data_IF_377861387250
#
_entry.id   IF_377861387250
#
_cell.length_a   1.000
_cell.length_b   1.000
_cell.length_c   1.000
_cell.angle_alpha   90.00
_cell.angle_beta   90.00
_cell.angle_gamma   90.00
#
_symmetry.space_group_name_H-M   'P 1'
#
loop_
_entity.id
_entity.type
_entity.pdbx_description
1 polymer ?
#
# COMPACT_ATOMS: atom_id res chain seq x y z
N UNK A 1 3.29 -28.62 -4.63
CA UNK A 1 3.50 -27.57 -5.63
C UNK A 1 2.39 -26.71 -4.97
N UNK A 2 2.37 -25.65 -4.62
CA UNK A 2 1.70 -24.44 -4.46
C UNK A 2 0.97 -24.06 -5.63
N UNK A 3 -0.45 -23.96 -5.49
CA UNK A 3 -1.40 -23.48 -6.48
C UNK A 3 -1.95 -22.27 -6.17
N UNK A 4 -2.57 -21.07 -6.94
CA UNK A 4 -3.47 -20.28 -6.97
C UNK A 4 -4.22 -20.64 -6.68
N UNK A 5 -5.24 -20.37 -6.16
CA UNK A 5 -7.03 -20.42 -5.83
C UNK A 5 -7.25 -19.41 -6.07
N UNK A 6 -8.19 -19.16 -7.21
CA UNK A 6 -9.43 -18.04 -6.56
C UNK A 6 -10.34 -18.48 -5.27
N UNK A 7 -11.07 -17.43 -4.93
CA UNK A 7 -11.77 -17.43 -4.14
C UNK A 7 -12.97 -16.55 -4.07
N UNK A 8 -14.32 -17.22 -4.68
CA UNK A 8 -15.36 -15.90 -4.66
C UNK A 8 -15.87 -15.64 -3.12
N UNK A 9 -16.03 -14.40 -2.96
CA UNK A 9 -15.80 -13.54 -1.57
C UNK A 9 -16.96 -13.03 -1.17
N UNK A 10 -18.18 -13.20 -2.24
CA UNK A 10 -19.49 -12.96 -1.89
C UNK A 10 -19.85 -13.84 -0.95
N UNK A 11 -20.86 -13.08 -0.16
CA UNK A 11 -21.50 -13.68 1.25
C UNK A 11 -20.56 -13.86 2.60
N UNK A 12 -19.72 -13.52 2.67
CA UNK A 12 -18.09 -13.99 3.55
C UNK A 12 -18.03 -12.77 3.98
N UNK A 13 -19.35 -11.68 4.45
CA UNK A 13 -18.78 -10.11 4.64
C UNK A 13 -17.61 -9.65 4.67
N UNK A 14 -17.02 -9.82 3.10
CA UNK A 14 -15.86 -9.32 2.42
C UNK A 14 -16.39 -8.03 2.36
N UNK A 15 -15.12 -6.51 2.84
CA UNK A 15 -15.59 -5.12 2.65
C UNK A 15 -15.71 -5.09 0.99
N UNK A 16 -14.82 -5.83 0.21
CA UNK A 16 -14.57 -5.65 -1.39
C UNK A 16 -15.92 -5.86 -2.04
N UNK A 17 -16.42 -7.20 -1.75
CA UNK A 17 -18.06 -7.84 -2.37
C UNK A 17 -19.17 -7.64 -2.05
N UNK A 18 -18.99 -7.27 0.03
CA UNK A 18 -20.50 -7.13 0.52
C UNK A 18 -20.51 -5.57 1.44
N UNK A 19 -19.37 -5.41 1.05
CA UNK A 19 -19.14 -3.36 1.74
C UNK A 19 -19.82 -2.49 0.53
N UNK A 20 -19.69 -2.58 -0.82
CA UNK A 20 -20.45 -1.76 -1.50
C UNK A 20 -21.46 -0.84 -1.40
N UNK A 21 -22.37 -1.25 -0.64
CA UNK A 21 -23.58 -0.50 -0.42
C UNK A 21 -23.14 0.99 0.71
N UNK A 22 -22.20 0.79 1.75
CA UNK A 22 -21.79 1.96 2.43
C UNK A 22 -20.80 2.78 1.52
N UNK A 23 -20.12 2.42 0.92
CA UNK A 23 -19.14 3.11 -0.46
C UNK A 23 -19.91 3.44 -1.10
N UNK A 24 -20.16 3.13 -2.37
CA UNK A 24 -21.06 3.42 -3.39
C UNK A 24 -22.80 3.56 -3.68
N UNK A 25 -23.05 3.36 -2.29
CA UNK A 25 -24.54 3.49 -2.48
C UNK A 25 -25.48 2.48 -2.62
N UNK A 26 -24.63 1.65 -3.56
CA UNK A 26 -25.47 0.86 -4.24
C UNK A 26 -24.68 -0.59 -4.07
N UNK A 27 -25.24 -1.92 -4.23
CA UNK A 27 -24.83 -3.48 -4.68
C UNK A 27 -24.48 -3.98 -6.17
N UNK A 28 -23.92 -4.84 -5.86
CA UNK A 28 -24.13 -6.01 -7.05
C UNK A 28 -23.08 -5.52 -8.27
N UNK A 29 -22.32 -4.28 -8.06
CA UNK A 29 -21.28 -3.67 -9.03
C UNK A 29 -19.81 -4.69 -8.76
N UNK A 30 -19.60 -4.69 -9.84
CA UNK A 30 -18.46 -5.83 -10.39
C UNK A 30 -16.80 -5.24 -9.65
N UNK A 31 -16.41 -5.98 -8.14
CA UNK A 31 -15.54 -5.26 -7.23
C UNK A 31 -13.83 -5.20 -7.83
N UNK A 32 -13.43 -3.79 -7.97
CA UNK A 32 -12.32 -4.06 -8.67
C UNK A 32 -11.94 -2.40 -7.56
N UNK A 33 -12.30 -2.83 -6.43
CA UNK A 33 -11.79 -1.85 -5.55
C UNK A 33 -10.18 -1.80 -4.37
N UNK A 34 -11.52 -2.75 -3.55
CA UNK A 34 -10.43 -2.99 -2.55
C UNK A 34 -8.86 -3.47 -2.48
N UNK A 35 -7.89 -2.59 -2.16
CA UNK A 35 -6.59 -3.40 -2.11
C UNK A 35 -6.20 -4.76 -1.31
N UNK A 36 -7.02 -5.79 -1.36
CA UNK A 36 -6.87 -7.06 -1.29
C UNK A 36 -6.89 -7.78 -2.43
N UNK A 37 -6.99 -9.07 -1.92
CA UNK A 37 -6.58 -10.51 -3.65
C UNK A 37 -7.99 -11.16 -3.07
N UNK A 38 -8.32 -11.57 -4.43
CA UNK A 38 -9.43 -12.81 -4.54
C UNK A 38 -8.86 -14.28 -4.50
N UNK A 39 -7.59 -14.51 -3.96
CA UNK A 39 -7.12 -15.92 -4.02
C UNK A 39 -6.79 -15.80 -2.35
N UNK A 40 -6.58 -17.64 -2.36
CA UNK A 40 -6.22 -18.08 -0.90
C UNK A 40 -4.67 -17.72 -1.06
N UNK A 41 -4.78 -17.52 0.64
CA UNK A 41 -3.75 -17.63 1.33
C UNK A 41 -2.83 -18.46 1.44
N UNK A 42 -1.27 -18.42 1.24
CA UNK A 42 -0.56 -19.67 1.11
C UNK A 42 -0.87 -20.63 1.95
N UNK A 43 -0.34 -22.14 1.88
CA UNK A 43 -0.78 -23.17 2.56
C UNK A 43 -0.41 -23.48 3.76
N UNK A 44 0.86 -22.58 4.12
CA UNK A 44 1.60 -22.57 5.36
C UNK A 44 0.95 -21.74 5.80
N UNK A 45 0.41 -20.33 5.49
CA UNK A 45 -0.34 -19.91 6.43
C UNK A 45 -1.90 -20.17 6.88
N UNK A 46 -2.20 -21.08 6.38
CA UNK A 46 -3.56 -21.91 6.60
C UNK A 46 -3.87 -23.09 7.37
N UNK A 47 -2.08 -23.49 7.06
CA UNK A 47 -1.66 -24.82 7.88
C UNK A 47 -1.08 -24.51 9.53
N UNK A 48 -0.68 -23.41 9.57
CA UNK A 48 0.09 -22.82 10.84
C UNK A 48 -1.55 -22.21 11.79
N UNK A 49 -1.76 -21.67 11.09
CA UNK A 49 -3.20 -21.05 11.67
C UNK A 49 -4.43 -22.40 12.39
N UNK A 50 -4.61 -23.17 11.50
CA UNK A 50 -5.36 -24.50 11.78
C UNK A 50 -4.69 -24.87 13.01
N UNK A 51 -2.91 -25.02 13.20
CA UNK A 51 -2.29 -26.00 14.22
C UNK A 51 -2.70 -24.75 15.31
N UNK A 52 -2.37 -23.50 15.34
CA UNK A 52 -3.11 -22.89 16.45
C UNK A 52 -4.34 -22.36 17.01
N UNK A 53 -5.66 -22.88 15.67
CA UNK A 53 -7.15 -23.19 16.44
C UNK A 53 -7.12 -24.35 17.38
N UNK A 54 -6.64 -25.20 16.55
CA UNK A 54 -6.40 -26.74 17.14
C UNK A 54 -6.21 -26.91 18.80
N UNK A 55 -5.59 -26.27 19.27
CA UNK A 55 -4.93 -25.62 20.63
C UNK A 55 -5.92 -25.67 21.43
N UNK A 56 -7.23 -24.85 20.69
CA UNK A 56 -8.24 -24.64 21.91
C UNK A 56 -8.20 -23.54 22.85
N UNK A 57 -6.98 -23.04 23.44
CA UNK A 57 -6.62 -21.77 23.94
C UNK A 57 -6.32 -20.40 23.61
N UNK A 58 -6.57 -19.64 23.46
CA UNK A 58 -6.32 -17.99 22.88
C UNK A 58 -5.82 -17.06 24.14
N UNK A 59 -5.09 -17.05 25.13
CA UNK A 59 -4.54 -16.82 25.92
C UNK A 59 -3.33 -15.28 25.63
N UNK A 60 -3.02 -14.72 26.28
CA UNK A 60 -1.69 -13.73 26.21
C UNK A 60 -0.97 -14.87 25.11
N UNK A 61 -0.07 -13.96 24.49
CA UNK A 61 0.45 -14.61 23.30
C UNK A 61 1.84 -13.79 23.66
N UNK A 62 2.81 -14.80 23.93
CA UNK A 62 4.68 -14.51 23.61
C UNK A 62 4.95 -14.45 22.72
N UNK A 63 5.25 -13.51 21.89
CA UNK A 63 5.68 -13.19 20.36
C UNK A 63 7.64 -14.42 20.26
N UNK A 64 7.60 -15.47 19.64
CA UNK A 64 8.47 -16.08 19.47
C UNK A 64 9.66 -15.52 18.59
N UNK A 65 10.48 -15.75 18.77
CA UNK A 65 11.79 -15.29 17.71
C UNK A 65 11.95 -15.43 16.89
N UNK A 66 11.09 -16.70 16.35
CA UNK A 66 11.15 -17.05 14.99
C UNK A 66 10.04 -16.20 14.12
N UNK A 67 9.22 -15.46 14.49
CA UNK A 67 8.33 -14.47 14.11
C UNK A 67 9.48 -13.08 13.88
N UNK A 68 10.23 -12.86 14.58
CA UNK A 68 11.28 -11.76 14.40
C UNK A 68 12.48 -12.37 13.21
N UNK A 69 12.71 -13.63 13.34
CA UNK A 69 14.01 -14.25 12.24
C UNK A 69 12.76 -14.47 10.88
N UNK A 70 12.05 -14.76 10.76
CA UNK A 70 11.43 -14.88 9.62
C UNK A 70 11.01 -13.89 8.87
N UNK A 71 10.94 -12.68 9.08
CA UNK A 71 10.82 -11.19 8.77
C UNK A 71 12.11 -10.54 8.46
N UNK A 72 13.17 -10.78 9.23
CA UNK A 72 14.68 -10.58 8.75
C UNK A 72 15.11 -11.07 8.08
N UNK A 73 15.04 -12.62 7.81
CA UNK A 73 15.20 -13.68 6.54
C UNK A 73 15.02 -13.14 5.48
N UNK A 74 13.59 -12.58 5.55
CA UNK A 74 12.86 -12.35 4.11
C UNK A 74 13.46 -11.35 3.59
N UNK A 75 13.72 -9.80 4.55
CA UNK A 75 14.21 -8.78 4.06
C UNK A 75 15.58 -8.50 4.03
N UNK A 76 16.39 -10.08 4.13
CA UNK A 76 17.65 -10.00 4.01
C UNK A 76 17.53 -10.77 2.36
N UNK A 77 17.23 -11.36 1.90
CA UNK A 77 16.82 -12.67 1.12
C UNK A 77 15.92 -11.67 -0.27
N UNK A 78 15.05 -11.33 -0.40
CA UNK A 78 14.70 -10.14 -1.22
C UNK A 78 14.92 -9.35 -1.62
N UNK A 79 15.54 -8.43 -0.20
CA UNK A 79 15.63 -6.87 -0.09
C UNK A 79 17.06 -6.64 0.12
N UNK A 80 17.89 -8.06 0.14
CA UNK A 80 19.62 -7.48 0.58
C UNK A 80 19.42 -6.77 1.76
N UNK A 81 18.74 -6.46 2.89
CA UNK A 81 18.38 -5.09 3.48
C UNK A 81 18.77 -6.30 5.72
N UNK A 82 19.37 -5.60 5.92
CA UNK A 82 19.68 -6.36 7.17
C UNK A 82 19.44 -5.81 8.45
N UNK A 83 17.83 -5.96 8.87
CA UNK A 83 16.89 -5.47 9.91
C UNK A 83 17.71 -6.08 11.17
N UNK A 84 17.72 -5.54 12.31
CA UNK A 84 17.84 -5.88 13.22
C UNK A 84 16.50 -6.13 14.26
N UNK A 85 16.89 -7.27 15.08
CA UNK A 85 15.51 -7.12 15.77
C UNK A 85 15.19 -6.48 16.75
N UNK A 86 16.34 -5.72 17.67
CA UNK A 86 15.73 -4.60 17.81
C UNK A 86 15.35 -3.33 17.56
N UNK A 87 15.32 -3.34 16.35
CA UNK A 87 14.84 -2.21 15.57
C UNK A 87 13.44 -2.31 15.27
N UNK A 88 12.57 -3.56 15.72
CA UNK A 88 11.39 -3.69 15.38
C UNK A 88 10.26 -3.51 16.28
N UNK A 89 8.85 -2.90 15.67
CA UNK A 89 8.02 -2.59 16.76
C UNK A 89 7.03 -2.89 16.29
N UNK A 90 5.84 -3.46 16.71
CA UNK A 90 4.36 -3.77 16.77
C UNK A 90 3.50 -2.48 15.67
N UNK A 91 2.82 -2.35 14.99
CA UNK A 91 1.19 -1.54 15.18
C UNK A 91 0.27 -2.49 14.60
N UNK A 92 -0.97 -2.68 14.73
CA UNK A 92 -2.40 -3.54 13.73
C UNK A 92 -2.34 -3.17 12.43
N UNK A 93 -1.45 -2.39 12.12
CA UNK A 93 -1.37 -2.20 10.66
C UNK A 93 -0.80 -0.83 9.97
N UNK A 94 -0.23 -0.67 9.00
CA UNK A 94 0.24 0.36 8.37
C UNK A 94 -0.42 1.44 8.89
N UNK A 95 -1.56 1.69 8.51
CA UNK A 95 -2.34 2.85 8.68
C UNK A 95 -2.29 3.40 9.89
N UNK A 96 -2.49 2.57 11.18
CA UNK A 96 -2.40 2.69 12.37
C UNK A 96 -1.18 3.33 12.97
N UNK A 97 0.38 2.39 12.11
CA UNK A 97 1.37 2.85 12.37
C UNK A 97 2.00 4.50 12.03
N UNK A 98 1.61 4.35 10.68
CA UNK A 98 1.34 6.05 9.91
C UNK A 98 1.11 7.21 11.06
N UNK A 99 -0.76 6.80 11.08
CA UNK A 99 -1.04 7.40 12.35
C UNK A 99 -0.38 8.16 13.79
N UNK A 100 0.22 6.62 14.18
CA UNK A 100 0.96 6.91 15.62
C UNK A 100 1.83 7.95 15.54
N UNK A 101 3.33 7.78 14.16
CA UNK A 101 4.31 8.00 14.02
C UNK A 101 4.13 10.25 13.64
N UNK A 102 2.68 10.33 13.07
CA UNK A 102 2.31 11.49 12.86
C UNK A 102 1.94 12.04 14.05
N UNK A 103 1.69 11.64 14.92
CA UNK A 103 1.28 11.80 16.75
C UNK A 103 2.44 12.17 16.98
N UNK A 104 3.85 11.48 17.36
CA UNK A 104 4.80 10.97 17.72
C UNK A 104 5.95 12.04 17.20
N UNK A 105 5.89 12.40 15.90
CA UNK A 105 7.06 12.95 15.29
C UNK A 105 6.42 14.63 14.77
N UNK A 106 5.30 14.51 15.12
CA UNK A 106 4.61 16.39 15.04
C UNK A 106 3.76 16.88 16.33
N UNK A 107 3.94 17.93 16.11
CA UNK A 107 2.64 18.37 16.88
C UNK A 107 1.16 19.13 16.05
N UNK A 108 0.39 19.85 17.00
CA UNK A 108 -1.21 19.84 16.33
C UNK A 108 -0.58 21.26 15.50
N UNK A 109 -1.08 21.14 14.05
CA UNK A 109 -0.38 22.26 13.51
C UNK A 109 0.93 22.36 12.50
N UNK A 110 1.35 21.58 12.51
CA UNK A 110 2.53 21.37 12.11
C UNK A 110 2.31 20.54 10.83
N UNK A 111 2.76 20.74 9.49
CA UNK A 111 2.93 20.90 8.19
C UNK A 111 3.54 19.43 8.17
N UNK A 112 2.92 18.82 7.05
CA UNK A 112 3.08 17.22 6.66
C UNK A 112 2.74 17.25 5.52
N UNK A 113 3.89 17.15 4.14
CA UNK A 113 3.97 16.76 2.59
C UNK A 113 3.71 15.21 2.74
N UNK A 114 3.55 15.06 1.53
CA UNK A 114 3.03 14.18 0.65
C UNK A 114 3.16 13.95 -0.92
N UNK A 115 3.60 13.22 -1.57
CA UNK A 115 3.69 13.64 -3.12
C UNK A 115 2.18 12.96 -3.64
N UNK A 116 1.43 13.52 -4.13
CA UNK A 116 0.09 13.05 -4.73
C UNK A 116 0.16 12.93 -6.05
N UNK A 117 -0.53 12.06 -6.81
CA UNK A 117 -1.34 11.46 -6.72
C UNK A 117 -1.07 10.64 -5.51
N UNK A 118 -2.06 10.34 -4.46
CA UNK A 118 -1.45 9.26 -3.12
C UNK A 118 -2.27 8.40 -2.30
N UNK A 119 -2.02 7.17 -2.39
CA UNK A 119 -3.21 6.70 -1.21
C UNK A 119 -3.86 7.92 0.21
N UNK A 120 -5.20 7.62 -0.07
CA UNK A 120 -6.10 8.49 0.14
C UNK A 120 -6.34 8.47 2.01
N UNK A 121 -6.30 7.41 2.56
CA UNK A 121 -5.61 7.45 4.13
C UNK A 121 -4.62 8.30 4.59
N UNK A 122 -3.35 8.22 3.98
CA UNK A 122 -2.78 9.54 4.49
C UNK A 122 -2.94 11.18 4.52
N UNK A 123 -4.17 11.18 3.40
CA UNK A 123 -4.67 12.72 3.52
C UNK A 123 -5.48 12.56 4.88
N UNK A 124 -6.00 11.91 4.73
CA UNK A 124 -7.10 11.53 6.34
C UNK A 124 -6.42 11.30 7.37
N UNK A 125 -5.12 10.81 7.52
CA UNK A 125 -4.47 10.71 8.76
C UNK A 125 -3.64 12.05 9.19
N UNK A 126 -3.66 13.00 8.10
CA UNK A 126 -2.78 14.52 8.46
C UNK A 126 -3.86 15.20 8.78
N UNK A 127 -5.24 15.31 8.30
CA UNK A 127 -6.29 16.08 8.82
C UNK A 127 -7.05 15.74 9.87
N UNK A 128 -7.27 13.91 9.45
CA UNK A 128 -7.96 13.79 10.94
C UNK A 128 -6.94 13.80 12.60
N UNK A 129 -5.45 13.83 12.23
CA UNK A 129 -4.59 14.59 13.46
C UNK A 129 -4.39 15.76 13.25
N UNK A 130 -5.26 16.92 12.80
CA UNK A 130 -4.65 18.25 12.92
C UNK A 130 -3.60 18.82 12.97
N UNK A 131 -2.96 18.25 11.78
CA UNK A 131 -1.60 18.86 10.71
C UNK A 131 -2.24 19.22 9.49
N UNK A 132 -1.54 20.41 9.26
CA UNK A 132 -1.59 20.73 8.15
C UNK A 132 -1.23 19.66 7.08
N UNK A 133 -2.01 19.67 5.41
CA UNK A 133 -1.78 18.93 4.51
C UNK A 133 -1.14 19.85 3.48
N UNK A 134 0.14 19.36 3.26
CA UNK A 134 0.80 19.53 2.19
C UNK A 134 0.69 18.43 0.96
N UNK A 135 0.57 19.24 -0.17
CA UNK A 135 0.11 18.25 -1.13
C UNK A 135 1.42 18.58 -2.35
N UNK A 136 2.63 17.91 -2.99
CA UNK A 136 3.27 18.29 -3.98
C UNK A 136 3.26 17.07 -4.77
N UNK A 137 2.81 17.82 -6.38
CA UNK A 137 1.87 16.64 -7.54
C UNK A 137 3.13 16.15 -7.92
N UNK A 138 3.39 14.57 -8.60
CA UNK A 138 3.95 14.64 -8.94
C UNK A 138 4.22 14.90 -10.46
N UNK A 139 4.91 15.30 -11.29
CA UNK A 139 4.46 15.34 -12.87
C UNK A 139 4.49 13.92 -13.26
N UNK A 140 2.97 14.42 -14.25
CA UNK A 140 2.82 13.26 -15.05
C UNK A 140 3.13 13.47 -16.52
N UNK A 141 4.16 12.83 -16.98
CA UNK A 141 4.13 13.16 -18.55
C UNK A 141 3.62 11.45 -19.43
N UNK A 142 2.50 11.44 -19.65
CA UNK A 142 1.14 10.61 -20.46
C UNK A 142 1.56 9.32 -19.61
N UNK A 143 0.88 9.58 -18.52
CA UNK A 143 1.12 8.02 -17.97
C UNK A 143 2.49 7.64 -16.78
N UNK A 144 3.50 8.53 -17.23
CA UNK A 144 4.80 8.18 -16.22
C UNK A 144 5.05 9.57 -15.45
N UNK A 145 4.84 9.04 -14.15
CA UNK A 145 5.00 9.79 -12.84
C UNK A 145 6.64 9.74 -12.83
N UNK A 146 6.90 11.07 -12.12
CA UNK A 146 8.50 10.98 -11.82
C UNK A 146 7.99 12.89 -9.90
N UNK A 147 9.03 12.18 -9.20
CA UNK A 147 9.05 13.69 -8.42
C UNK A 147 9.46 14.84 -9.15
N UNK A 148 8.33 15.77 -8.54
CA UNK A 148 9.10 16.88 -8.99
C UNK A 148 9.84 17.67 -7.97
N UNK A 149 11.40 17.71 -7.71
CA UNK A 149 12.38 17.71 -6.45
C UNK A 149 12.23 19.25 -6.34
N UNK A 150 12.03 20.53 -7.28
CA UNK A 150 12.18 21.47 -7.48
C UNK A 150 10.90 22.17 -6.06
N UNK A 151 9.31 21.85 -6.67
CA UNK A 151 8.32 21.74 -5.93
C UNK A 151 8.44 21.62 -4.41
N UNK A 152 8.59 20.10 -4.62
CA UNK A 152 8.88 19.37 -3.35
C UNK A 152 9.66 19.84 -2.49
N UNK A 153 11.13 20.81 -2.63
CA UNK A 153 12.09 21.41 -1.69
C UNK A 153 11.27 23.09 -1.23
N UNK A 154 11.09 23.51 -2.53
CA UNK A 154 10.35 24.99 -2.16
C UNK A 154 8.58 24.98 -1.40
N UNK A 155 7.94 23.42 -1.04
CA UNK A 155 7.04 23.60 -0.35
C UNK A 155 7.30 23.49 1.01
N UNK A 156 8.05 22.83 1.10
CA UNK A 156 9.19 22.19 2.77
C UNK A 156 9.61 23.42 3.36
N UNK A 157 10.03 24.48 2.29
CA UNK A 157 10.65 25.72 3.17
C UNK A 157 9.33 26.68 3.16
N UNK A 158 8.79 26.88 2.23
CA UNK A 158 7.38 27.65 2.22
C UNK A 158 6.67 27.59 3.68
N UNK A 159 6.01 26.43 3.50
CA UNK A 159 5.38 25.77 4.89
C UNK A 159 5.94 24.96 6.09
N UNK A 160 7.58 25.28 5.84
CA UNK A 160 7.95 24.66 6.94
C UNK A 160 7.87 23.53 7.91
N UNK A 161 7.23 22.76 6.66
CA UNK A 161 7.72 21.19 6.77
C UNK A 161 8.07 20.29 7.78
N UNK A 162 7.04 19.40 8.64
CA UNK A 162 8.13 18.82 9.95
C UNK A 162 8.36 17.64 9.70
N UNK A 163 7.20 17.02 8.62
CA UNK A 163 7.17 15.43 8.12
C UNK A 163 6.86 15.00 7.09
N UNK A 164 7.45 14.08 6.23
CA UNK A 164 7.19 13.43 4.66
C UNK A 164 6.71 11.95 5.18
N UNK A 165 5.73 12.00 3.94
CA UNK A 165 4.89 10.58 4.31
C UNK A 165 4.85 10.13 2.76
N UNK A 166 6.16 8.82 2.66
CA UNK A 166 6.40 8.39 1.46
C UNK A 166 5.53 6.68 0.75
N UNK A 167 5.62 7.12 0.13
CA UNK A 167 4.85 5.53 -0.79
C UNK A 167 5.30 5.04 -1.45
N UNK A 168 6.26 3.87 -0.73
CA UNK A 168 7.36 3.15 -1.80
C UNK A 168 7.22 1.66 -1.33
N UNK A 169 6.59 1.13 -2.83
CA UNK A 169 6.05 1.48 -4.11
C UNK A 169 4.61 2.11 -4.08
N UNK A 170 4.81 2.95 -5.16
CA UNK A 170 3.85 4.12 -5.36
C UNK A 170 2.14 3.67 -5.44
N UNK A 171 1.57 3.85 -4.53
CA UNK A 171 -0.32 3.75 -5.18
C UNK A 171 -0.49 5.03 -4.71
N UNK A 172 -1.33 5.80 -5.85
CA UNK A 172 -1.78 4.50 -7.15
C UNK A 172 -0.97 4.43 -8.87
N UNK A 173 0.21 5.19 -8.56
CA UNK A 173 1.09 5.57 -9.86
C UNK A 173 1.65 4.42 -10.40
N UNK A 174 1.85 3.42 -9.16
CA UNK A 174 2.27 1.90 -9.64
C UNK A 174 4.11 1.97 -9.84
N UNK A 175 4.58 3.11 -9.80
CA UNK A 175 6.07 3.42 -9.36
C UNK A 175 6.87 2.69 -8.10
N UNK A 176 7.80 2.26 -8.92
CA UNK A 176 9.10 1.85 -7.91
C UNK A 176 10.18 2.40 -8.05
N UNK A 177 10.40 3.40 -6.81
CA UNK A 177 11.38 4.81 -6.81
C UNK A 177 12.81 3.93 -6.90
N UNK A 178 13.65 4.89 -7.59
CA UNK A 178 14.88 4.56 -7.88
C UNK A 178 15.81 5.09 -6.57
N UNK A 179 17.01 4.09 -6.46
CA UNK A 179 17.76 4.75 -5.37
C UNK A 179 17.87 6.30 -5.56
N UNK A 180 18.36 6.63 -6.50
CA UNK A 180 19.01 7.91 -6.75
C UNK A 180 17.93 8.94 -6.53
N UNK A 181 16.53 8.37 -7.01
CA UNK A 181 15.05 9.15 -6.77
C UNK A 181 15.04 9.71 -4.94
N UNK A 182 14.88 8.47 -4.17
CA UNK A 182 15.28 8.25 -2.96
C UNK A 182 16.00 9.06 -2.50
N UNK A 183 16.99 8.71 -2.70
CA UNK A 183 18.08 9.74 -1.82
C UNK A 183 18.10 11.33 -2.12
N UNK A 184 17.70 11.45 -3.32
CA UNK A 184 17.88 13.18 -3.67
C UNK A 184 16.42 13.29 -2.90
N UNK A 185 15.58 13.43 -2.66
CA UNK A 185 14.83 13.27 -1.68
C UNK A 185 14.85 13.06 -0.37
N UNK A 186 15.53 12.22 0.68
CA UNK A 186 16.10 12.04 1.96
C UNK A 186 17.33 13.45 2.51
N UNK A 187 17.81 13.59 1.46
CA UNK A 187 18.81 14.78 1.23
C UNK A 187 18.60 16.14 1.46
N UNK A 188 16.92 16.40 0.66
CA UNK A 188 16.37 17.62 1.15
C UNK A 188 15.49 17.15 2.41
N UNK A 189 15.12 16.50 2.91
CA UNK A 189 14.17 16.28 3.90
C UNK A 189 15.47 16.57 5.00
N UNK A 190 16.38 16.01 5.14
CA UNK A 190 17.65 16.08 5.87
C UNK A 190 18.18 17.57 5.95
N UNK A 191 18.37 18.32 4.81
CA UNK A 191 19.10 19.95 5.14
C UNK A 191 18.09 20.30 5.76
N UNK A 192 16.57 20.17 5.37
CA UNK A 192 15.55 21.01 6.31
C UNK A 192 15.10 20.59 7.62
N UNK A 193 15.77 19.30 7.91
CA UNK A 193 15.17 18.17 9.12
C UNK A 193 13.81 18.11 9.45
N UNK A 194 14.04 17.58 8.43
CA UNK A 194 12.21 16.65 7.73
C UNK A 194 12.25 15.13 8.94
N UNK A 195 11.22 14.65 9.13
CA UNK A 195 11.32 13.71 9.60
C UNK A 195 10.44 12.47 8.47
N UNK A 196 10.90 10.82 8.52
CA UNK A 196 10.08 10.98 7.15
C UNK A 196 10.10 9.32 7.65
N UNK A 197 8.30 9.22 7.26
CA UNK A 197 7.63 8.13 7.05
C UNK A 197 7.40 7.02 5.88
N UNK A 198 8.29 6.32 5.87
CA UNK A 198 8.15 5.19 4.66
C UNK A 198 7.31 4.43 4.79
N UNK A 199 6.35 3.94 4.24
CA UNK A 199 5.48 3.09 3.74
C UNK A 199 5.69 2.27 2.82
N UNK A 200 5.99 0.82 2.83
CA UNK A 200 6.71 0.17 2.27
C UNK A 200 5.80 -0.83 2.17
N UNK A 201 4.52 -0.90 2.03
CA UNK A 201 3.56 -2.07 2.72
C UNK A 201 3.56 -3.31 1.23
N UNK A 202 3.90 -2.33 -0.19
CA UNK A 202 3.70 -3.03 -1.65
C UNK A 202 5.38 -3.26 -1.74
N UNK A 203 6.17 -3.48 -0.84
CA UNK A 203 7.53 -3.72 -1.34
C UNK A 203 8.12 -5.28 -1.72
N UNK A 204 7.13 -6.01 -1.78
CA UNK A 204 7.31 -7.64 -2.87
C UNK A 204 6.38 -7.56 -3.73
N UNK A 205 5.94 -6.65 -4.04
CA UNK A 205 4.74 -6.14 -5.36
C UNK A 205 5.46 -5.66 -6.49
N UNK A 206 6.19 -6.42 -6.88
CA UNK A 206 7.26 -5.48 -8.00
C UNK A 206 7.22 -6.44 -9.20
N UNK A 207 7.62 -5.59 -10.32
CA UNK A 207 7.10 -6.35 -11.42
C UNK A 207 8.22 -6.25 -12.66
N UNK A 208 8.68 -6.93 -13.47
CA UNK A 208 9.53 -6.95 -14.49
C UNK A 208 11.01 -7.05 -13.90
N UNK A 209 12.01 -5.45 -14.69
CA UNK A 209 13.26 -5.73 -13.84
C UNK A 209 13.44 -4.57 -12.84
N UNK A 210 12.47 -4.44 -12.23
CA UNK A 210 12.46 -2.79 -10.96
C UNK A 210 12.42 -4.11 -10.04
N UNK A 211 13.01 -3.44 -9.21
CA UNK A 211 13.77 -3.89 -7.28
C UNK A 211 12.88 -2.73 -6.48
N UNK A 212 12.28 -3.14 -5.50
CA UNK A 212 12.37 -2.26 -4.17
C UNK A 212 13.23 -2.05 -3.55
N UNK A 213 13.95 -0.69 -3.30
CA UNK A 213 15.06 -0.49 -2.87
C UNK A 213 14.26 0.17 -0.79
N UNK A 214 14.78 -0.84 0.04
CA UNK A 214 14.26 -0.06 1.58
C UNK A 214 14.86 0.60 1.94
N UNK A 215 14.38 2.04 2.44
CA UNK A 215 14.86 3.45 2.40
C UNK A 215 15.64 3.52 3.36
N UNK A 216 15.61 2.76 4.65
CA UNK A 216 16.36 2.94 5.40
C UNK A 216 18.08 1.79 5.05
N UNK A 217 18.19 1.80 3.56
CA UNK A 217 18.89 1.08 3.20
C UNK A 217 19.87 2.08 2.25
N UNK A 218 19.24 3.50 2.05
CA UNK A 218 19.49 4.25 0.79
C UNK A 218 21.37 5.32 1.28
N UNK A 219 20.93 4.95 2.86
CA UNK A 219 21.91 5.98 3.49
C UNK A 219 22.01 5.76 4.97
N UNK A 220 22.76 7.02 5.92
CA UNK A 220 22.59 7.44 6.92
C UNK A 220 21.31 8.04 6.80
N UNK A 221 19.89 7.97 7.21
CA UNK A 221 18.85 8.26 7.51
C UNK A 221 17.94 7.93 9.05
N UNK A 222 19.03 7.40 9.91
CA UNK A 222 17.69 6.60 10.91
C UNK A 222 17.72 7.61 11.82
N UNK A 223 18.34 8.59 12.01
CA UNK A 223 17.82 9.87 13.18
C UNK A 223 16.27 10.14 12.39
N UNK A 224 16.09 10.42 10.99
CA UNK A 224 14.70 11.21 11.11
C UNK A 224 13.82 10.21 9.89
N UNK A 225 14.26 9.02 9.95
CA UNK A 225 13.31 8.37 9.36
C UNK A 225 12.69 6.51 9.84
N UNK A 226 11.88 6.85 9.77
CA UNK A 226 10.71 5.25 10.34
C UNK A 226 10.58 4.37 8.84
N UNK A 227 10.44 3.27 8.86
CA UNK A 227 10.08 2.49 7.58
C UNK A 227 9.13 1.61 8.39
N UNK A 228 7.89 1.50 7.55
CA UNK A 228 6.27 0.45 7.74
C UNK A 228 6.55 -0.47 7.33
N UNK A 229 6.16 -1.91 7.53
CA UNK A 229 6.12 -3.12 6.41
C UNK A 229 5.17 -3.93 7.17
N UNK A 230 4.37 -4.74 5.77
CA UNK A 230 3.47 -5.79 6.48
C UNK A 230 3.29 -6.87 5.26
N UNK A 231 3.09 -8.12 6.31
CA UNK A 231 3.32 -9.01 4.95
C UNK A 231 1.38 -9.62 4.75
N UNK A 232 0.52 -8.33 4.60
CA UNK A 232 -0.92 -8.14 4.73
C UNK A 232 -1.02 -8.25 3.24
N UNK A 233 -0.15 -7.14 2.23
CA UNK A 233 -0.27 -6.88 0.99
C UNK A 233 0.12 -8.39 0.49
N UNK A 234 0.97 -8.75 0.72
CA UNK A 234 2.02 -9.59 0.06
C UNK A 234 1.68 -11.07 -0.22
N UNK A 235 0.90 -11.34 1.06
CA UNK A 235 0.27 -12.39 1.55
C UNK A 235 -1.59 -12.92 1.67
N UNK A 236 -1.97 -11.47 1.47
CA UNK A 236 -3.16 -11.19 1.72
C UNK A 236 -3.99 -11.51 2.64
N UNK A 237 -3.31 -10.90 3.99
CA UNK A 237 -3.69 -11.52 5.20
C UNK A 237 -4.18 -9.98 5.63
N UNK A 238 -4.44 -8.92 5.42
CA UNK A 238 -4.84 -7.90 6.39
C UNK A 238 -5.66 -8.05 7.28
N UNK A 239 -6.76 -8.90 7.11
CA UNK A 239 -7.56 -8.78 8.37
C UNK A 239 -6.78 -9.87 9.74
N UNK A 240 -5.24 -9.75 9.43
CA UNK A 240 -4.57 -10.71 10.65
C UNK A 240 -4.21 -9.34 11.28
N UNK A 241 -4.09 -8.11 10.91
CA UNK A 241 -4.04 -6.68 11.40
C UNK A 241 -2.38 -6.97 12.12
N UNK A 242 -1.68 -7.00 11.59
CA UNK A 242 0.05 -7.21 11.88
C UNK A 242 0.93 -6.64 10.96
N UNK A 243 1.76 -5.33 11.42
CA UNK A 243 2.57 -4.75 10.51
C UNK A 243 3.90 -4.52 11.44
N UNK A 244 5.19 -4.20 11.09
CA UNK A 244 6.32 -3.91 11.66
C UNK A 244 6.78 -2.58 11.19
N UNK A 245 7.07 -2.22 12.31
CA UNK A 245 7.82 -0.42 12.40
C UNK A 245 9.57 -0.73 12.71
N UNK A 246 10.12 -0.02 11.36
CA UNK A 246 11.37 -0.45 11.90
C UNK A 246 11.96 0.82 12.10
N UNK A 247 12.58 1.30 13.09
CA UNK A 247 13.00 1.69 14.01
C UNK A 247 14.97 2.02 14.04
N UNK A 248 15.51 2.13 13.34
CA UNK A 248 17.22 2.32 13.89
C UNK A 248 17.20 3.12 15.00
N UNK A 249 17.26 4.10 14.99
CA UNK A 249 17.57 5.39 15.77
C UNK A 249 16.72 4.90 17.06
N UNK A 250 17.64 5.16 18.36
CA UNK A 250 17.16 4.87 20.11
C UNK A 250 16.21 5.94 20.21
N UNK A 251 16.84 7.18 20.28
CA UNK A 251 15.71 8.42 20.86
C UNK A 251 14.25 8.51 20.03
N UNK A 252 13.97 8.05 18.67
CA UNK A 252 12.84 7.66 17.65
C UNK A 252 12.34 6.17 18.27
N UNK A 253 12.98 4.99 18.81
CA UNK A 253 12.60 4.06 19.31
C UNK A 253 11.94 4.58 20.53
N UNK A 254 12.73 5.58 21.73
CA UNK A 254 12.42 5.90 23.38
C UNK A 254 10.75 6.11 22.80
N UNK A 255 10.85 7.45 22.12
CA UNK A 255 9.38 8.21 21.70
C UNK A 255 8.30 6.86 21.42
N UNK A 256 8.43 6.28 20.30
CA UNK A 256 7.64 4.83 20.09
C UNK A 256 7.22 4.27 21.12
N UNK A 257 8.10 4.05 22.21
CA UNK A 257 7.93 2.94 22.98
C UNK A 257 6.81 3.68 24.31
N UNK A 258 7.69 5.33 24.60
CA UNK A 258 6.82 6.05 25.39
C UNK A 258 5.13 6.03 24.72
N UNK A 259 4.96 6.35 23.94
CA UNK A 259 3.51 6.42 23.17
C UNK A 259 2.92 5.46 23.23
N UNK A 260 3.30 3.80 23.12
CA UNK A 260 2.70 2.76 22.73
C UNK A 260 2.34 2.60 24.49
N UNK A 261 3.43 2.72 25.44
CA UNK A 261 3.12 2.71 27.08
C UNK A 261 2.37 3.32 27.28
N UNK A 262 1.81 4.83 26.69
CA UNK A 262 1.33 5.41 27.45
C UNK A 262 -0.39 4.84 27.15
N UNK A 263 -0.41 4.56 25.73
CA UNK A 263 -1.82 4.22 25.70
C UNK A 263 -2.16 3.00 25.58
N UNK A 264 -1.10 2.25 26.61
CA UNK A 264 -0.97 0.42 26.92
C UNK A 264 -1.60 -0.26 25.56
N UNK A 265 -0.96 -0.33 24.08
CA UNK A 265 -0.80 -1.16 23.66
C UNK A 265 0.15 -2.33 24.05
N UNK A 266 -0.56 -3.35 23.86
CA UNK A 266 -0.17 -4.31 24.64
C UNK A 266 0.76 -5.52 23.49
N UNK A 267 0.88 -4.92 22.67
CA UNK A 267 1.27 -5.82 21.32
C UNK A 267 -0.36 -6.25 20.31
N UNK A 268 0.10 -7.40 19.16
CA UNK A 268 -1.41 -7.82 18.39
C UNK A 268 -1.51 -9.13 18.99
N UNK A 269 -2.71 -9.21 18.12
CA UNK A 269 -3.29 -10.99 18.12
C UNK A 269 -2.75 -11.86 17.40
N UNK A 270 -2.76 -12.85 18.52
CA UNK A 270 -1.71 -14.15 18.50
C UNK A 270 -2.04 -14.99 16.84
N UNK A 271 -3.24 -14.63 16.13
CA UNK A 271 -3.71 -14.87 14.95
C UNK A 271 -2.38 -14.40 13.82
N UNK A 272 -2.48 -13.19 13.97
CA UNK A 272 -1.84 -11.79 13.32
C UNK A 272 -0.09 -12.66 13.25
N UNK A 273 0.50 -12.64 14.35
CA UNK A 273 1.59 -13.18 14.52
C UNK A 273 1.86 -14.68 14.12
N UNK A 274 1.10 -15.64 14.28
CA UNK A 274 0.80 -16.92 13.53
C UNK A 274 1.20 -16.39 11.92
N UNK A 275 0.52 -15.90 11.69
CA UNK A 275 0.04 -15.77 10.08
C UNK A 275 1.24 -15.11 9.02
N UNK A 276 1.39 -14.00 10.12
CA UNK A 276 3.16 -13.08 9.32
C UNK A 276 3.81 -14.10 9.40
N UNK A 277 4.19 -14.60 11.08
CA UNK A 277 5.40 -15.65 10.35
C UNK A 277 5.49 -16.65 9.18
N UNK A 278 4.59 -17.47 9.74
CA UNK A 278 4.69 -18.24 8.39
C UNK A 278 4.28 -17.92 7.27
N UNK A 279 4.06 -16.93 6.64
CA UNK A 279 3.76 -16.40 5.44
C UNK A 279 4.83 -15.79 4.84
N UNK A 280 6.01 -15.01 5.91
CA UNK A 280 7.43 -14.51 5.39
C UNK A 280 8.26 -16.00 5.41
N UNK A 281 7.93 -17.37 6.61
CA UNK A 281 8.90 -18.30 6.36
C UNK A 281 8.37 -19.45 5.22
N UNK A 282 7.49 -18.68 4.31
CA UNK A 282 6.90 -20.28 3.51
C UNK A 282 6.40 -20.49 2.15
N UNK A 283 6.31 -18.38 2.43
CA UNK A 283 4.93 -17.72 0.71
C UNK A 283 5.58 -17.64 -0.18
N UNK A 284 7.02 -17.65 -0.43
CA UNK A 284 7.56 -17.23 -2.04
C UNK A 284 7.25 -17.97 -2.90
N UNK A 285 7.01 -19.26 -2.84
CA UNK A 285 6.39 -20.21 -3.90
C UNK A 285 4.83 -19.20 -4.85
N UNK A 286 4.24 -19.18 -3.57
CA UNK A 286 2.93 -18.76 -3.83
C UNK A 286 2.75 -17.43 -3.96
N UNK A 287 3.59 -16.96 -3.92
CA UNK A 287 4.12 -15.09 -4.17
C UNK A 287 4.05 -14.80 -5.61
N UNK A 288 5.37 -15.45 -5.81
CA UNK A 288 5.68 -15.95 -7.78
C UNK A 288 4.13 -15.95 -8.49
N UNK A 289 3.56 -17.31 -8.60
CA UNK A 289 2.02 -17.46 -8.77
C UNK A 289 1.50 -15.96 -8.85
N UNK A 290 1.14 -15.43 -7.81
CA UNK A 290 0.49 -14.34 -7.66
C UNK A 290 1.35 -13.50 -8.19
N UNK A 291 2.11 -13.13 -8.45
CA UNK A 291 2.94 -11.94 -9.43
C UNK A 291 2.55 -12.16 -10.81
N UNK A 292 2.86 -13.35 -11.21
CA UNK A 292 2.83 -13.62 -12.43
C UNK A 292 1.20 -13.54 -12.84
N UNK A 293 0.34 -14.26 -12.37
CA UNK A 293 -1.09 -13.62 -11.94
C UNK A 293 -1.48 -12.37 -12.81
N UNK A 294 -1.25 -11.53 -11.63
CA UNK A 294 -1.46 -9.88 -11.90
C UNK A 294 -1.07 -9.31 -13.19
N UNK A 295 0.68 -9.63 -13.51
CA UNK A 295 1.25 -9.22 -14.51
C UNK A 295 0.25 -9.55 -16.01
N UNK A 296 -0.14 -10.76 -15.84
CA UNK A 296 -0.62 -11.64 -17.48
C UNK A 296 -2.23 -10.87 -17.17
N UNK A 297 -3.28 -10.50 -15.98
CA UNK A 297 -3.60 -9.15 -15.76
C UNK A 297 -3.49 -8.10 -16.19
N UNK A 298 -2.64 -7.29 -15.63
CA UNK A 298 -2.27 -6.60 -16.39
C UNK A 298 -2.02 -6.03 -18.07
N UNK A 299 -1.24 -6.97 -18.60
CA UNK A 299 -0.92 -7.30 -19.94
C UNK A 299 -2.12 -7.04 -20.85
N UNK A 300 -3.02 -8.05 -20.27
CA UNK A 300 -4.28 -8.33 -20.99
C UNK A 300 -5.30 -6.79 -20.77
N UNK A 301 -5.22 -6.23 -19.55
CA UNK A 301 -5.97 -5.06 -19.58
C UNK A 301 -5.80 -4.00 -20.16
N UNK A 302 -3.83 -3.70 -20.49
CA UNK A 302 -3.17 -2.80 -21.16
C UNK A 302 -3.76 -2.73 -22.44
N UNK A 303 -3.44 -4.34 -23.24
CA UNK A 303 -3.78 -4.40 -25.02
C UNK A 303 -4.83 -4.28 -25.05
N UNK A 304 -6.31 -5.12 -24.35
CA UNK A 304 -7.46 -4.33 -24.87
C UNK A 304 -7.60 -3.26 -24.31
N UNK A 305 -6.82 -1.97 -23.86
CA UNK A 305 -7.61 -0.95 -23.85
C UNK A 305 -6.89 0.40 -24.94
N UNK A 306 -5.58 -0.79 -25.00
CA UNK A 306 -5.21 0.00 -26.05
C UNK A 306 -5.22 0.33 -27.81
N UNK A 307 -6.29 -1.12 -27.68
CA UNK A 307 -6.83 -1.35 -29.12
C UNK A 307 -8.16 -0.88 -29.42
N UNK A 308 -9.09 -0.99 -28.06
CA UNK A 308 -10.50 -0.76 -27.95
C UNK A 308 -10.68 0.94 -27.84
N UNK A 309 -9.93 1.48 -26.95
CA UNK A 309 -9.55 2.52 -26.30
C UNK A 309 -8.25 3.16 -25.82
N UNK A 310 -7.92 4.02 -27.42
CA UNK A 310 -6.52 4.29 -27.46
C UNK A 310 -6.13 5.65 -26.95
N UNK A 311 -7.13 6.19 -26.97
CA UNK A 311 -6.94 7.44 -25.82
C UNK A 311 -6.79 7.09 -24.64
N UNK A 312 -7.43 5.91 -24.06
CA UNK A 312 -7.15 6.13 -22.29
C UNK A 312 -5.40 5.52 -21.74
N UNK A 313 -4.91 6.02 -20.84
CA UNK A 313 -3.96 6.58 -20.65
C UNK A 313 -4.09 5.28 -19.25
N UNK A 314 -3.07 4.30 -19.54
CA UNK A 314 -2.86 3.15 -18.54
C UNK A 314 -1.23 3.37 -18.13
N UNK A 315 -1.15 3.85 -16.84
CA UNK A 315 0.04 3.99 -15.92
C UNK A 315 1.12 2.68 -16.07
N UNK A 316 2.27 2.92 -16.45
CA UNK A 316 3.05 1.62 -16.27
C UNK A 316 2.68 1.31 -14.52
N UNK A 317 2.86 -0.64 -14.11
CA UNK A 317 2.64 -0.66 -13.56
C UNK A 317 3.99 -1.31 -12.88
N UNK A 318 5.42 -0.74 -12.43
CA UNK A 318 6.12 -1.03 -12.09
C UNK A 318 5.91 -1.80 -10.53
N UNK A 319 5.11 -1.31 -9.52
CA UNK A 319 5.14 -2.17 -8.57
C UNK A 319 3.38 -2.00 -8.12
N UNK A 320 2.96 -2.43 -7.06
CA UNK A 320 1.17 -2.91 -6.59
C UNK A 320 0.57 -3.53 -7.41
N UNK A 321 -0.35 -4.31 -7.03
CA UNK A 321 -1.43 -4.76 -7.83
C UNK A 321 -2.83 -3.92 -7.83
N UNK A 322 -2.53 -2.38 -8.35
CA UNK A 322 -3.32 -1.01 -8.07
C UNK A 322 -3.00 -0.70 -9.61
N UNK A 323 -3.78 -0.70 -10.26
CA UNK A 323 -3.73 -0.23 -12.09
C UNK A 323 -4.22 1.55 -11.96
N UNK A 324 -3.90 2.03 -12.18
CA UNK A 324 -4.24 3.73 -12.36
C UNK A 324 -4.22 3.73 -14.45
N UNK A 325 -5.75 4.68 -14.10
CA UNK A 325 -6.19 4.73 -15.87
C UNK A 325 -6.83 5.91 -15.48
N UNK A 326 -5.92 7.10 -16.59
CA UNK A 326 -6.79 7.91 -17.37
C UNK A 326 -7.78 7.78 -18.22
N UNK A 327 -9.17 8.48 -17.91
CA UNK A 327 -10.40 8.28 -18.74
C UNK A 327 -10.60 9.74 -19.74
N UNK A 328 -10.05 10.65 -19.31
CA UNK A 328 -9.87 12.04 -19.78
C UNK A 328 -11.08 12.12 -21.10
N UNK A 329 -9.88 11.65 -21.56
CA UNK A 329 -10.12 11.33 -23.37
C UNK A 329 -11.97 10.48 -23.59
N UNK A 330 -12.70 10.10 -22.69
CA UNK A 330 -13.45 9.20 -22.99
C UNK A 330 -14.64 9.72 -21.70
N UNK A 331 -14.15 10.34 -21.06
CA UNK A 331 -15.46 11.00 -19.98
C UNK A 331 -14.89 11.96 -18.79
N UNK A 332 -15.74 12.85 -19.07
CA UNK A 332 -15.41 14.21 -18.50
C UNK A 332 -15.66 13.43 -16.50
N UNK A 333 -14.89 14.82 -15.43
CA UNK A 333 -14.70 14.62 -14.14
C UNK A 333 -16.07 14.18 -13.58
N UNK A 334 -16.94 14.98 -13.82
CA UNK A 334 -18.12 15.28 -13.57
C UNK A 334 -19.20 14.02 -13.71
N UNK A 335 -18.99 13.40 -14.93
CA UNK A 335 -19.67 12.38 -15.35
C UNK A 335 -19.11 11.13 -15.10
N UNK A 336 -17.82 10.71 -14.63
CA UNK A 336 -17.14 9.53 -14.15
C UNK A 336 -17.82 8.82 -13.23
N UNK A 337 -18.61 8.94 -12.16
CA UNK A 337 -19.70 8.44 -11.47
C UNK A 337 -20.88 7.76 -12.23
N UNK A 338 -21.45 8.73 -12.81
CA UNK A 338 -22.66 7.96 -13.59
C UNK A 338 -22.45 6.96 -14.84
N UNK A 339 -20.94 7.08 -14.78
CA UNK A 339 -20.09 6.17 -16.18
C UNK A 339 -19.76 5.02 -15.67
N UNK A 340 -18.69 5.21 -15.06
CA UNK A 340 -17.65 4.27 -14.16
C UNK A 340 -18.96 3.16 -13.42
N UNK A 341 -19.52 3.74 -12.15
CA UNK A 341 -20.20 2.77 -11.61
C UNK A 341 -21.74 2.88 -12.14
N UNK A 342 -22.60 3.65 -12.41
CA UNK A 342 -23.70 3.32 -13.14
C UNK A 342 -24.32 2.23 -14.11
N UNK A 343 -23.43 3.36 -15.24
CA UNK A 343 -23.93 2.28 -16.73
C UNK A 343 -22.44 1.38 -17.00
N UNK A 344 -20.84 1.20 -16.51
CA UNK A 344 -20.17 -0.01 -16.73
C UNK A 344 -20.13 -1.02 -15.65
N UNK A 345 -20.81 -0.54 -14.17
CA UNK A 345 -21.59 -1.36 -13.24
C UNK A 345 -20.33 -1.98 -12.26
N UNK A 346 -18.65 -0.75 -12.43
CA UNK A 346 -17.78 -1.22 -11.90
C UNK A 346 -17.85 -0.52 -10.01
N UNK A 347 -17.41 -0.99 -9.16
CA UNK A 347 -16.48 -0.57 -8.33
C UNK A 347 -15.06 -0.35 -8.17
N UNK A 348 -14.50 0.73 -8.49
CA UNK A 348 -13.43 1.01 -8.81
C UNK A 348 -12.98 2.21 -7.55
N UNK A 349 -11.34 2.46 -7.17
CA UNK A 349 -11.54 4.05 -6.47
C UNK A 349 -11.56 5.27 -7.24
N UNK A 350 -12.03 6.14 -7.06
CA UNK A 350 -12.46 7.18 -7.95
C UNK A 350 -10.78 8.09 -7.68
N UNK A 351 -10.87 8.61 -8.84
CA UNK A 351 -9.47 9.48 -8.69
C UNK A 351 -9.51 10.53 -8.16
N UNK A 352 -10.54 11.14 -8.04
CA UNK A 352 -10.69 12.20 -6.95
C UNK A 352 -10.26 11.83 -5.70
N UNK A 353 -10.43 11.18 -4.70
CA UNK A 353 -9.78 10.27 -3.89
C UNK A 353 -8.39 10.56 -3.33
N UNK A 354 -7.65 10.87 -4.19
CA UNK A 354 -6.06 10.56 -4.29
C UNK A 354 -5.36 11.57 -4.49
N UNK A 355 -6.16 13.01 -4.06
CA UNK A 355 -5.81 14.17 -3.89
C UNK A 355 -6.39 15.62 -4.73
N UNK A 356 -7.98 15.10 -4.85
CA UNK A 356 -8.65 16.24 -5.29
C UNK A 356 -9.22 15.70 -6.80
N UNK A 357 -10.09 16.89 -6.75
CA UNK A 357 -11.34 16.97 -8.39
C UNK A 357 -9.79 17.14 -9.59
N UNK A 358 -8.51 17.05 -9.24
CA UNK A 358 -7.18 17.53 -10.88
C UNK A 358 -7.37 16.44 -11.30
N UNK A 359 -7.74 15.14 -10.15
CA UNK A 359 -7.25 13.72 -10.37
C UNK A 359 -8.85 13.13 -10.79
N UNK A 360 -9.86 14.04 -11.00
CA UNK A 360 -11.51 13.45 -11.22
C UNK A 360 -11.60 12.60 -12.52
N UNK A 361 -10.77 12.59 -13.49
CA UNK A 361 -11.04 11.16 -14.49
C UNK A 361 -10.02 10.12 -14.55
N UNK A 362 -9.48 10.18 -13.53
CA UNK A 362 -8.69 8.89 -12.90
C UNK A 362 -9.73 7.86 -12.75
N UNK A 363 -9.41 6.52 -12.78
CA UNK A 363 -9.87 5.02 -11.85
C UNK A 363 -8.94 4.21 -11.55
N UNK A 364 -8.79 3.88 -10.12
CA UNK A 364 -7.93 3.03 -10.01
C UNK A 364 -8.52 1.50 -9.77
N UNK A 365 -7.82 0.20 -10.62
CA UNK A 365 -8.42 -1.35 -10.33
C UNK A 365 -7.38 -2.05 -9.76
N UNK A 366 -8.16 -2.63 -9.11
CA UNK A 366 -7.28 -3.60 -8.54
C UNK A 366 -7.68 -4.88 -9.45
N UNK A 367 -6.29 -5.59 -9.65
CA UNK A 367 -5.46 -6.59 -10.69
C UNK A 367 -5.36 -8.20 -9.76
N UNK A 368 -5.47 -7.71 -8.46
CA UNK A 368 -5.02 -9.20 -7.60
C UNK A 368 -6.60 -10.10 -7.74
N UNK A 369 -6.92 -10.46 -8.82
CA UNK A 369 -8.15 -11.46 -8.90
C UNK A 369 -7.79 -12.18 -9.88
N UNK A 370 -8.98 -13.38 -10.36
CA UNK A 370 -8.75 -14.10 -11.28
C UNK A 370 -8.65 -13.25 -12.81
N UNK A 371 -8.44 -13.77 -13.77
CA UNK A 371 -8.51 -13.18 -15.56
C UNK A 371 -9.95 -12.82 -15.72
N UNK A 372 -10.81 -13.60 -15.39
CA UNK A 372 -12.20 -13.88 -15.84
C UNK A 372 -12.59 -12.00 -15.35
N UNK A 373 -12.29 -11.80 -13.81
CA UNK A 373 -12.75 -11.10 -13.13
C UNK A 373 -12.37 -9.52 -14.09
N UNK A 374 -10.90 -9.93 -14.18
CA UNK A 374 -10.36 -8.48 -15.37
C UNK A 374 -11.04 -8.28 -16.51
N UNK A 375 -11.18 -9.39 -17.23
CA UNK A 375 -11.93 -9.74 -18.39
C UNK A 375 -13.38 -9.01 -18.11
N UNK A 376 -14.11 -8.75 -17.46
CA UNK A 376 -15.62 -8.57 -17.21
C UNK A 376 -15.42 -7.19 -16.68
N UNK A 377 -14.27 -6.79 -15.97
CA UNK A 377 -14.12 -5.23 -15.66
C UNK A 377 -13.72 -4.07 -17.14
N UNK A 378 -12.84 -5.00 -17.82
CA UNK A 378 -12.48 -3.98 -18.72
C UNK A 378 -13.64 -4.00 -20.02
N UNK A 379 -13.82 -5.31 -20.52
CA UNK A 379 -15.14 -5.28 -21.22
C UNK A 379 -16.14 -4.47 -21.16
N UNK A 380 -16.37 -4.40 -19.67
CA UNK A 380 -17.89 -3.49 -18.88
C UNK A 380 -16.87 -1.79 -19.32
N UNK A 381 -15.59 -1.20 -19.62
CA UNK A 381 -15.06 -0.40 -19.91
C UNK A 381 -15.44 0.21 -21.52
N UNK A 382 -15.14 -0.78 -22.16
CA UNK A 382 -14.97 -1.13 -23.62
C UNK A 382 -16.56 -0.47 -24.27
N UNK A 383 -17.52 -1.43 -23.84
CA UNK A 383 -18.59 -1.50 -23.88
C UNK A 383 -19.62 -0.32 -23.49
N UNK A 384 -18.44 0.93 -22.68
CA UNK A 384 -19.18 1.70 -22.18
C UNK A 384 -18.87 3.12 -22.34
N UNK A 385 -17.34 2.88 -22.80
CA UNK A 385 -16.68 4.38 -23.35
C UNK A 385 -16.61 4.21 -24.56
#
# INVERSE_FOLDING_TARGET
MEKLVYVDRRNTNCNKWDGQQKMFGEEGLHAMWVADMDFRVPECVVSALREYVESGVYGYYKIPDAYYQAFIDWEREHHGYEVKKEWIRFSPGVVAGFHWLLQILTEENDAVIVNTPVYYPFLDAVKNNHRNLICSDLKNENGEYSIDFDDFEKKITDHQVKLFILCSPHNPAGRVWKKEELKQLFEICRAHQVYIISDEIHQDLVFGENKHIPSLSTGEYDDIMVSIVAASKTFNIAGAQNSMVIIPDEKLQEKWDAYVKGNRVLGGNAFGYVAAQAAYAGGNEWLTLVLDQIEENYQYLKAELAEKLPEAVVTPLEGTYLCWINLEAYVRADEMKEVIQKKCRLAVDFGDWFGGERFGTFIRMNLATSKENVEIGVNALIANL
#
